data_IF_274864895402
#
_entry.id   IF_274864895402
#
_cell.length_a   1.000
_cell.length_b   1.000
_cell.length_c   1.000
_cell.angle_alpha   90.00
_cell.angle_beta   90.00
_cell.angle_gamma   90.00
#
_symmetry.space_group_name_H-M   'P 1'
#
loop_
_entity.id
_entity.type
_entity.pdbx_description
1 polymer ?
#
# COMPACT_ATOMS: atom_id res chain seq x y z
N UNK A 1 -6.29 11.30 9.71
CA UNK A 1 -7.23 11.43 9.82
C UNK A 1 -7.37 13.42 10.37
N UNK A 2 -8.55 13.68 9.76
CA UNK A 2 -9.10 15.25 10.14
C UNK A 2 -9.06 15.74 11.58
N UNK A 3 -8.40 16.84 11.82
CA UNK A 3 -8.27 17.44 12.98
C UNK A 3 -9.82 17.88 12.52
N UNK A 4 -10.88 17.18 12.66
CA UNK A 4 -12.05 17.77 12.50
C UNK A 4 -12.56 18.03 14.04
N UNK A 5 -12.67 19.23 14.45
CA UNK A 5 -13.45 19.88 15.79
C UNK A 5 -15.01 19.90 15.77
N UNK A 6 -15.24 19.40 15.95
CA UNK A 6 -17.44 19.04 16.05
C UNK A 6 -17.87 19.47 17.39
N UNK A 7 -18.51 20.24 17.71
CA UNK A 7 -19.44 20.77 18.56
C UNK A 7 -20.64 19.55 18.86
N UNK A 8 -20.94 19.20 17.96
CA UNK A 8 -22.26 18.33 18.59
C UNK A 8 -21.98 17.14 18.11
N UNK A 9 -22.58 15.67 18.52
CA UNK A 9 -22.46 14.67 18.14
C UNK A 9 -22.51 13.96 16.78
N UNK A 10 -21.27 13.18 15.94
CA UNK A 10 -21.47 12.80 14.62
C UNK A 10 -21.22 11.91 14.73
N UNK A 11 -21.12 11.51 13.49
CA UNK A 11 -20.59 9.98 12.93
C UNK A 11 -19.66 10.26 11.80
N UNK A 12 -18.55 9.22 11.77
CA UNK A 12 -17.55 9.35 10.53
C UNK A 12 -17.70 7.94 9.87
N UNK A 13 -18.01 8.12 8.72
CA UNK A 13 -17.97 6.95 8.08
C UNK A 13 -16.68 6.82 7.31
N UNK A 14 -16.50 5.67 7.32
CA UNK A 14 -15.11 5.39 6.94
C UNK A 14 -15.01 3.98 5.94
N UNK A 15 -15.93 3.91 4.78
CA UNK A 15 -15.80 2.46 4.08
C UNK A 15 -14.41 2.52 3.93
N UNK A 16 -13.84 0.72 3.45
CA UNK A 16 -13.15 0.13 2.82
C UNK A 16 -12.84 0.58 1.82
N UNK A 17 -12.63 1.63 0.96
CA UNK A 17 -12.27 1.77 -0.63
C UNK A 17 -11.00 1.91 -1.16
N UNK A 18 -10.04 1.74 -0.43
CA UNK A 18 -8.84 2.06 -0.70
C UNK A 18 -7.87 0.99 -0.51
N UNK A 19 -7.37 0.55 -2.03
CA UNK A 19 -5.96 -0.47 -2.16
C UNK A 19 -5.09 0.45 -2.02
N UNK A 20 -3.97 -0.09 -1.42
CA UNK A 20 -2.79 0.45 -1.65
C UNK A 20 -1.52 -0.38 -2.03
N UNK A 21 -0.75 -0.17 -2.90
CA UNK A 21 0.64 -1.05 -3.58
C UNK A 21 1.49 -0.40 -2.85
N UNK A 22 2.33 -1.40 -2.61
CA UNK A 22 3.56 -1.19 -1.57
C UNK A 22 4.89 -1.45 -1.94
N UNK A 23 5.88 -1.23 -2.74
CA UNK A 23 7.04 -1.00 -2.93
C UNK A 23 7.90 -0.34 -2.07
N UNK A 24 8.87 -1.24 -1.59
CA UNK A 24 9.94 -0.51 -0.03
C UNK A 24 11.33 -1.62 -0.53
N UNK A 25 12.49 -1.32 0.05
CA UNK A 25 13.88 -2.31 0.16
C UNK A 25 13.10 -2.98 1.28
N UNK A 26 14.59 -4.32 1.17
CA UNK A 26 14.49 -5.18 1.85
C UNK A 26 14.85 -4.75 3.26
N UNK A 27 14.14 -5.17 4.05
CA UNK A 27 14.27 -4.65 5.87
C UNK A 27 13.86 -3.71 6.63
N UNK A 28 12.66 -3.12 5.25
CA UNK A 28 12.21 -1.78 5.59
C UNK A 28 11.33 -2.27 6.80
N UNK A 29 11.69 -1.03 7.92
CA UNK A 29 10.77 -1.31 9.17
C UNK A 29 9.02 -1.29 9.12
N UNK A 30 8.16 -2.25 10.05
CA UNK A 30 6.53 -1.50 9.72
C UNK A 30 6.50 0.24 9.95
N UNK A 31 7.34 0.42 10.90
CA UNK A 31 7.10 1.98 11.64
C UNK A 31 7.19 2.77 10.63
N UNK A 32 8.35 2.44 9.57
CA UNK A 32 8.66 3.39 8.06
C UNK A 32 7.14 3.18 7.08
N UNK A 33 6.99 1.77 7.00
CA UNK A 33 5.39 1.53 6.18
C UNK A 33 4.31 2.25 6.47
N UNK A 34 4.32 2.20 7.97
CA UNK A 34 2.79 3.08 8.16
C UNK A 34 3.10 4.36 8.18
N UNK A 35 3.89 4.96 8.47
CA UNK A 35 4.29 6.22 8.21
C UNK A 35 4.47 7.04 6.43
N UNK A 36 4.60 5.78 5.69
CA UNK A 36 4.77 6.08 4.68
C UNK A 36 2.97 5.96 3.98
N UNK A 37 1.90 5.06 4.28
CA UNK A 37 0.89 4.87 4.37
C UNK A 37 -0.46 6.06 4.91
N UNK A 38 0.24 6.60 6.24
CA UNK A 38 -0.17 7.52 6.59
C UNK A 38 -0.35 8.86 5.70
N UNK A 39 1.00 9.18 5.62
CA UNK A 39 1.10 10.19 4.78
C UNK A 39 0.43 10.03 3.22
N UNK A 40 0.44 8.99 2.79
CA UNK A 40 -0.39 8.83 1.33
C UNK A 40 -1.49 9.09 1.81
N UNK A 41 -2.05 8.52 2.47
CA UNK A 41 -4.04 8.74 2.72
C UNK A 41 -3.97 10.16 3.39
N UNK A 42 -2.75 11.05 3.81
CA UNK A 42 -2.91 12.81 3.95
C UNK A 42 -3.01 13.04 3.19
N UNK A 43 -2.41 12.89 2.29
CA UNK A 43 -2.21 13.68 0.63
C UNK A 43 -3.29 13.38 -0.25
N UNK A 44 -3.89 12.22 -0.45
CA UNK A 44 -5.39 12.24 -0.61
C UNK A 44 -6.62 13.20 0.04
N UNK A 45 -5.96 13.53 0.97
CA UNK A 45 -7.51 13.45 2.47
C UNK A 45 -8.08 12.42 2.81
N UNK A 46 -7.94 11.55 2.78
CA UNK A 46 -8.47 10.57 2.76
C UNK A 46 -8.01 9.64 4.40
N UNK A 47 -8.80 8.61 5.67
CA UNK A 47 -8.41 8.29 6.31
C UNK A 47 -7.68 7.15 6.39
N UNK A 48 -6.83 6.39 6.87
CA UNK A 48 -5.82 5.32 6.75
C UNK A 48 -6.80 3.90 7.51
N UNK A 49 -7.99 4.41 7.68
CA UNK A 49 -9.01 3.49 8.45
C UNK A 49 -10.08 3.31 7.25
N UNK A 50 -10.08 3.52 6.06
CA UNK A 50 -10.86 3.30 4.55
C UNK A 50 -10.02 2.60 3.96
N UNK A 51 -8.93 1.85 4.23
CA UNK A 51 -7.71 1.34 3.48
C UNK A 51 -8.70 -0.66 3.61
N UNK A 52 -9.17 -1.17 2.84
CA UNK A 52 -9.56 -2.55 1.85
C UNK A 52 -8.49 -3.28 1.98
N UNK A 53 -7.08 -2.91 1.07
CA UNK A 53 -6.12 -4.35 1.33
C UNK A 53 -4.93 -3.14 0.90
N UNK A 54 -3.76 -4.27 1.30
CA UNK A 54 -2.72 -3.80 0.44
C UNK A 54 -1.69 -4.60 -0.53
N UNK A 55 -1.16 -4.76 -1.51
CA UNK A 55 -0.90 -5.11 -2.21
C UNK A 55 0.38 -4.71 -2.54
N UNK A 56 1.58 -5.70 -3.18
CA UNK A 56 2.78 -5.99 -3.16
C UNK A 56 2.91 -7.35 -4.49
N UNK A 57 4.76 -7.10 -4.74
CA UNK A 57 4.91 -8.54 -5.54
C UNK A 57 5.16 -9.66 -4.21
N UNK A 58 5.35 -10.95 -5.06
CA UNK A 58 5.36 -12.28 -4.38
C UNK A 58 7.18 -11.80 -4.04
N UNK A 59 8.07 -11.35 -4.64
CA UNK A 59 9.20 -10.94 -4.01
C UNK A 59 9.10 -10.95 -2.65
N UNK A 60 8.40 -9.83 -1.88
CA UNK A 60 8.12 -9.89 -1.25
C UNK A 60 7.75 -10.50 0.08
N UNK A 61 7.22 -11.53 0.03
CA UNK A 61 6.30 -12.67 0.81
C UNK A 61 7.05 -12.60 2.35
N UNK A 62 8.44 -12.48 2.35
CA UNK A 62 9.30 -12.84 4.03
C UNK A 62 9.47 -11.34 4.41
N UNK A 63 8.89 -10.15 3.52
CA UNK A 63 9.14 -8.90 4.06
C UNK A 63 8.18 -8.71 5.78
N UNK A 64 8.95 -9.42 7.01
CA UNK A 64 8.81 -8.73 7.93
C UNK A 64 7.95 -7.52 8.11
N UNK A 65 8.76 -6.11 7.88
CA UNK A 65 8.25 -5.33 8.43
C UNK A 65 6.51 -5.00 7.46
N UNK A 66 6.64 -5.53 6.14
CA UNK A 66 5.50 -5.53 5.70
C UNK A 66 4.16 -6.44 5.99
N UNK A 67 4.19 -7.54 6.47
CA UNK A 67 3.90 -8.44 6.95
C UNK A 67 2.97 -7.72 8.34
N UNK A 68 4.18 -7.27 9.33
CA UNK A 68 3.98 -6.33 10.43
C UNK A 68 3.29 -5.32 10.15
N UNK A 69 3.40 -4.49 9.51
CA UNK A 69 2.17 -3.15 9.11
C UNK A 69 0.85 -3.84 8.30
N UNK A 70 0.64 -4.54 7.58
CA UNK A 70 -0.53 -5.12 7.53
C UNK A 70 -1.22 -6.05 8.62
N UNK A 71 -0.52 -6.48 9.14
CA UNK A 71 -1.12 -7.26 10.60
C UNK A 71 -1.80 -5.95 11.73
N UNK A 72 -0.95 -4.74 12.23
CA UNK A 72 -1.25 -3.44 12.65
C UNK A 72 -2.57 -2.91 12.30
N UNK A 73 -2.86 -2.38 10.89
CA UNK A 73 -3.60 -2.41 10.25
C UNK A 73 -4.91 -2.60 10.17
N UNK A 74 -4.85 -4.29 10.62
CA UNK A 74 -5.80 -5.22 10.24
C UNK A 74 -6.62 -5.52 9.11
N UNK A 75 -5.64 -5.39 8.21
CA UNK A 75 -6.09 -5.46 6.96
C UNK A 75 -5.64 -6.82 5.96
N UNK A 76 -6.02 -7.25 4.92
CA UNK A 76 -5.36 -8.41 3.74
C UNK A 76 -4.04 -7.66 3.41
N UNK A 77 -2.87 -8.38 2.82
CA UNK A 77 -1.82 -8.40 2.08
C UNK A 77 -2.14 -9.39 1.02
N UNK A 78 -2.14 -9.03 -0.23
CA UNK A 78 -2.09 -9.59 -1.42
C UNK A 78 -0.87 -9.78 -2.01
N UNK A 79 -0.55 -10.60 -2.53
CA UNK A 79 0.78 -10.44 -3.14
C UNK A 79 0.66 -11.17 -4.63
N UNK A 80 1.09 -10.37 -5.59
CA UNK A 80 0.80 -10.54 -7.13
C UNK A 80 2.64 -11.41 -7.46
N UNK A 81 2.25 -11.70 -8.31
CA UNK A 81 3.55 -12.59 -9.26
C UNK A 81 3.76 -11.58 -10.24
N UNK A 82 4.81 -11.69 -10.79
CA UNK A 82 5.78 -11.16 -11.80
C UNK A 82 4.86 -10.87 -13.40
N UNK A 83 4.28 -11.95 -13.32
CA UNK A 83 3.52 -12.18 -14.69
C UNK A 83 1.99 -11.47 -14.51
N UNK A 84 1.48 -11.22 -13.20
CA UNK A 84 0.74 -10.56 -13.30
C UNK A 84 0.26 -9.22 -13.28
N UNK A 85 1.60 -8.93 -12.63
CA UNK A 85 1.99 -7.28 -12.42
C UNK A 85 2.59 -6.80 -14.06
N UNK A 86 3.29 -7.90 -15.13
CA UNK A 86 3.52 -7.16 -16.42
C UNK A 86 2.01 -7.13 -16.94
N UNK A 87 1.35 -8.00 -17.23
CA UNK A 87 -0.17 -8.06 -17.65
C UNK A 87 -0.48 -6.72 -17.47
N UNK A 88 -0.28 -5.98 -16.26
CA UNK A 88 -1.16 -4.84 -15.78
C UNK A 88 -0.49 -3.61 -16.24
N UNK A 89 0.82 -3.54 -16.48
CA UNK A 89 1.40 -2.86 -16.85
C UNK A 89 1.16 -2.70 -18.58
N UNK A 90 0.96 -3.72 -19.16
CA UNK A 90 1.15 -3.50 -20.45
C UNK A 90 -0.29 -2.96 -21.16
N UNK A 91 -1.30 -3.78 -19.77
CA UNK A 91 -2.84 -3.49 -20.64
C UNK A 91 -2.83 -1.74 -19.97
N UNK A 92 -2.46 -1.31 -18.63
CA UNK A 92 -2.47 -0.15 -18.63
C UNK A 92 -1.91 0.99 -18.48
N UNK A 93 -0.45 0.49 -19.44
CA UNK A 93 0.94 1.03 -19.73
C UNK A 93 0.92 2.07 -18.84
N UNK A 94 1.14 1.87 -17.44
CA UNK A 94 2.11 2.35 -16.67
C UNK A 94 3.76 2.60 -17.10
N UNK A 95 4.43 4.01 -16.05
CA UNK A 95 5.44 4.05 -16.38
C UNK A 95 6.36 3.27 -15.67
N UNK A 96 7.57 2.40 -15.92
CA UNK A 96 8.62 1.22 -15.64
C UNK A 96 9.91 2.04 -15.08
N UNK A 97 10.58 1.41 -14.30
CA UNK A 97 11.79 1.87 -14.00
C UNK A 97 12.90 0.60 -14.15
N UNK A 98 13.77 1.33 -14.87
CA UNK A 98 15.22 -0.08 -14.81
C UNK A 98 15.48 -0.89 -13.69
N UNK A 99 15.53 0.16 -12.90
CA UNK A 99 16.22 -0.26 -11.39
C UNK A 99 15.18 -1.58 -11.01
N UNK A 100 13.82 -0.94 -11.21
CA UNK A 100 13.15 -2.37 -10.57
C UNK A 100 12.87 -3.42 -11.45
N UNK A 101 12.63 -3.58 -12.90
CA UNK A 101 13.30 -4.56 -13.60
C UNK A 101 14.07 -5.32 -13.70
N UNK A 102 15.70 -4.70 -13.12
CA UNK A 102 16.75 -5.53 -12.81
C UNK A 102 16.61 -6.07 -11.15
N UNK A 103 15.91 -5.29 -10.24
CA UNK A 103 16.18 -6.39 -8.90
C UNK A 103 15.28 -6.90 -8.70
N UNK A 104 14.03 -7.06 -9.67
CA UNK A 104 12.57 -7.97 -9.60
C UNK A 104 12.12 -8.12 -10.77
N UNK A 105 12.18 -8.01 -11.67
CA UNK A 105 12.08 -8.75 -12.99
C UNK A 105 10.43 -8.15 -14.12
N UNK A 106 10.29 -6.84 -13.04
CA UNK A 106 8.88 -6.31 -13.38
C UNK A 106 9.29 -4.70 -13.29
N UNK A 107 8.76 -4.04 -14.55
CA UNK A 107 9.47 -2.52 -14.56
C UNK A 107 8.42 -1.52 -12.84
N UNK A 108 7.47 -2.28 -12.68
CA UNK A 108 6.81 -1.27 -11.37
C UNK A 108 6.30 -2.69 -10.50
N UNK A 109 6.03 -2.80 -9.06
CA UNK A 109 5.17 -2.93 -8.10
C UNK A 109 3.47 -2.53 -8.37
#
# INVERSE_FOLDING_TARGET
DKELYMTKPHLYLRPATLAIGIGCRRGTSSTEILTAIENCCRKIGRSPKSIAVLGTTQVKHDEVGLLAAAQQLAVPLKFFTNDELQQCISEQKFTTSSFVEEQIGVGSV
#
